data_IF_040658523220
#
_entry.id   IF_040658523220
#
_cell.length_a   1.000
_cell.length_b   1.000
_cell.length_c   1.000
_cell.angle_alpha   90.00
_cell.angle_beta   90.00
_cell.angle_gamma   90.00
#
_symmetry.space_group_name_H-M   'P 1'
#
loop_
_entity.id
_entity.type
_entity.pdbx_description
1 polymer ?
#
# COMPACT_ATOMS: atom_id res chain seq x y z
N UNK A 1 -1.23 14.94 3.19
CA UNK A 1 -0.38 14.75 4.56
C UNK A 1 0.87 14.15 3.77
N UNK A 2 2.27 13.96 3.89
CA UNK A 2 3.33 13.22 3.63
C UNK A 2 4.12 12.38 5.18
N UNK A 3 3.57 11.31 4.99
CA UNK A 3 4.00 10.39 5.29
C UNK A 3 5.71 9.56 5.13
N UNK A 4 6.41 10.14 6.11
CA UNK A 4 7.36 10.48 6.30
C UNK A 4 8.08 9.67 6.81
N UNK A 5 9.21 8.41 6.27
CA UNK A 5 9.84 7.27 6.72
C UNK A 5 10.91 7.43 7.65
N UNK A 6 11.02 6.94 8.55
CA UNK A 6 12.09 7.29 9.30
C UNK A 6 12.59 6.05 10.08
N UNK A 7 14.26 5.89 9.64
CA UNK A 7 14.85 4.93 10.03
C UNK A 7 15.64 5.13 11.40
N UNK A 8 15.47 4.29 12.50
CA UNK A 8 16.69 4.57 13.61
C UNK A 8 17.21 3.45 13.25
N UNK A 9 18.97 3.43 13.93
CA UNK A 9 19.52 4.29 13.49
C UNK A 9 19.22 4.99 12.27
N UNK A 10 19.69 6.37 11.77
CA UNK A 10 19.28 6.56 10.36
C UNK A 10 20.33 5.84 9.19
N UNK A 11 19.77 5.34 8.45
CA UNK A 11 20.42 4.80 7.04
C UNK A 11 22.18 4.60 6.44
N UNK A 12 22.18 6.08 6.65
CA UNK A 12 23.77 6.96 6.52
C UNK A 12 24.32 6.11 7.52
N UNK A 13 24.22 6.17 8.83
CA UNK A 13 25.00 5.74 9.88
C UNK A 13 25.35 4.83 10.26
N UNK A 14 24.68 3.56 9.56
CA UNK A 14 24.50 2.28 9.89
C UNK A 14 25.80 2.01 10.25
N UNK A 15 26.75 1.65 8.77
CA UNK A 15 27.65 1.30 8.43
C UNK A 15 28.57 1.88 9.79
N UNK A 16 28.76 3.17 10.38
CA UNK A 16 29.63 3.23 11.71
C UNK A 16 29.14 3.17 12.93
N UNK A 17 27.92 2.10 12.41
CA UNK A 17 27.36 1.65 14.15
C UNK A 17 28.25 0.22 14.76
N UNK A 18 28.05 0.07 15.66
CA UNK A 18 29.33 -1.08 16.07
C UNK A 18 28.05 -1.99 16.59
N UNK A 19 28.00 -3.12 16.62
CA UNK A 19 27.96 -4.54 16.43
C UNK A 19 27.66 -4.61 17.65
N UNK A 20 26.61 -5.27 18.67
CA UNK A 20 25.41 -5.58 17.95
C UNK A 20 24.63 -4.57 18.08
N UNK A 21 23.71 -4.25 16.45
CA UNK A 21 22.33 -3.14 16.29
C UNK A 21 21.28 -3.67 16.66
N UNK A 22 20.00 -3.03 16.55
CA UNK A 22 18.61 -2.92 16.00
C UNK A 22 18.72 -1.99 15.36
N UNK A 23 18.33 -2.14 14.13
CA UNK A 23 17.33 -1.24 12.94
C UNK A 23 15.68 -1.57 13.07
N UNK A 24 15.15 0.08 13.05
CA UNK A 24 13.61 -0.39 13.37
C UNK A 24 12.98 1.34 11.95
N UNK A 25 11.99 0.77 11.47
CA UNK A 25 11.19 1.72 10.55
C UNK A 25 10.49 2.14 11.25
N UNK A 26 10.24 3.73 11.50
CA UNK A 26 8.93 3.80 11.62
C UNK A 26 8.28 4.83 10.65
N UNK A 27 6.98 5.32 10.40
CA UNK A 27 6.15 6.26 10.08
C UNK A 27 5.83 7.67 10.69
N UNK A 28 6.02 8.89 10.11
CA UNK A 28 5.89 9.57 11.08
C UNK A 28 4.50 10.01 10.84
N UNK A 29 3.86 10.69 11.64
CA UNK A 29 2.10 10.23 11.82
C UNK A 29 2.41 12.09 12.53
N UNK A 30 0.89 12.66 11.96
CA UNK A 30 0.61 13.93 11.87
C UNK A 30 0.51 14.33 13.42
N UNK A 31 1.31 15.15 13.96
CA UNK A 31 2.00 15.59 15.73
C UNK A 31 0.01 16.78 16.03
N UNK A 32 -0.71 15.55 16.71
CA UNK A 32 -1.83 16.51 17.46
C UNK A 32 -1.31 17.32 18.40
N UNK A 33 -1.78 18.72 18.47
CA UNK A 33 -1.42 19.63 19.12
C UNK A 33 -1.35 19.53 20.46
N UNK A 34 -0.77 19.43 21.58
CA UNK A 34 -0.54 18.65 22.78
C UNK A 34 -1.81 19.69 23.30
N UNK A 35 -3.07 18.97 24.23
CA UNK A 35 -3.90 19.61 24.91
C UNK A 35 -3.44 20.64 26.05
N UNK A 36 -3.43 21.63 26.82
CA UNK A 36 -3.25 22.26 27.71
C UNK A 36 -3.24 21.85 28.78
N UNK A 37 -3.67 20.35 29.16
CA UNK A 37 -4.27 19.87 30.58
C UNK A 37 -2.27 18.93 30.51
N UNK A 38 -2.28 18.73 29.48
CA UNK A 38 -0.86 18.29 29.19
C UNK A 38 0.18 18.57 30.22
N UNK A 39 0.41 20.36 30.16
CA UNK A 39 1.19 20.79 30.76
C UNK A 39 0.67 21.00 32.40
N UNK A 40 0.61 20.11 32.93
CA UNK A 40 0.12 20.35 34.66
C UNK A 40 1.58 19.80 35.35
N UNK A 41 1.86 20.93 36.39
CA UNK A 41 3.07 20.79 36.95
C UNK A 41 2.85 19.72 38.09
N UNK A 42 1.42 19.56 38.43
CA UNK A 42 1.08 18.42 39.59
C UNK A 42 0.75 16.93 39.05
N UNK A 43 1.02 16.81 37.55
CA UNK A 43 1.22 15.57 36.87
C UNK A 43 2.71 15.12 36.95
N UNK A 44 2.77 13.61 37.11
CA UNK A 44 4.26 13.26 37.16
C UNK A 44 4.96 13.58 35.36
N UNK A 45 6.02 13.97 35.79
CA UNK A 45 6.69 14.49 34.58
C UNK A 45 7.36 12.88 33.53
N UNK A 46 6.25 13.43 32.39
CA UNK A 46 6.09 12.31 31.32
C UNK A 46 5.51 11.64 31.03
N UNK A 47 4.12 12.17 30.48
CA UNK A 47 3.07 11.14 29.39
C UNK A 47 2.46 12.18 28.58
N UNK A 48 2.72 13.67 28.45
CA UNK A 48 1.62 13.91 27.70
C UNK A 48 2.62 14.13 26.20
N UNK A 49 3.77 14.07 26.03
CA UNK A 49 4.33 14.50 24.28
C UNK A 49 3.62 13.15 23.54
N UNK A 50 3.23 14.25 22.32
CA UNK A 50 2.61 13.34 21.04
C UNK A 50 3.66 12.41 20.81
N UNK A 51 3.44 11.27 20.97
CA UNK A 51 4.44 10.88 19.92
C UNK A 51 4.45 10.61 18.09
N UNK A 52 4.86 11.73 17.63
CA UNK A 52 4.87 11.44 16.40
C UNK A 52 5.09 10.34 15.57
N UNK A 53 5.87 8.93 15.72
CA UNK A 53 6.13 7.93 15.20
C UNK A 53 5.28 6.82 15.51
N UNK A 54 4.97 6.15 14.57
CA UNK A 54 4.51 4.93 14.35
C UNK A 54 5.42 4.06 14.31
N UNK A 55 6.00 2.52 15.02
CA UNK A 55 7.20 1.81 14.28
C UNK A 55 6.13 0.93 13.38
N UNK A 56 6.93 0.85 12.57
CA UNK A 56 6.29 -0.61 11.09
C UNK A 56 7.02 -1.55 11.45
N UNK A 57 8.24 -1.34 11.63
CA UNK A 57 9.33 -3.01 11.48
C UNK A 57 10.28 -2.31 12.78
N UNK A 58 10.78 -4.08 13.07
CA UNK A 58 12.10 -3.69 13.87
C UNK A 58 13.08 -5.02 13.91
N UNK A 59 14.12 -5.01 13.74
CA UNK A 59 15.10 -6.11 13.72
C UNK A 59 15.23 -6.69 15.21
N UNK A 60 15.17 -7.93 15.10
CA UNK A 60 15.95 -8.38 16.45
C UNK A 60 17.92 -7.95 16.28
N UNK A 61 18.36 -8.05 17.72
CA UNK A 61 19.79 -7.41 17.79
C UNK A 61 20.42 -8.31 16.79
N UNK A 62 21.22 -7.78 15.82
CA UNK A 62 21.96 -7.86 14.63
C UNK A 62 23.67 -7.73 14.83
N UNK A 63 24.18 -8.88 14.15
CA UNK A 63 25.66 -8.85 14.73
C UNK A 63 26.52 -8.13 13.24
N UNK A 64 25.59 -7.61 12.50
CA UNK A 64 25.89 -6.56 11.49
C UNK A 64 25.10 -5.54 10.89
N UNK A 65 25.06 -4.84 10.31
CA UNK A 65 24.94 -3.39 9.55
C UNK A 65 23.96 -4.32 8.31
N UNK A 66 24.48 -5.25 7.78
CA UNK A 66 24.30 -5.98 6.72
C UNK A 66 22.91 -6.78 6.90
N UNK A 67 22.92 -7.45 8.07
CA UNK A 67 22.31 -8.42 8.63
C UNK A 67 20.57 -7.84 9.27
N UNK A 68 20.92 -6.74 9.61
CA UNK A 68 20.12 -6.09 10.23
C UNK A 68 19.33 -5.19 8.96
N UNK A 69 19.64 -4.93 7.85
CA UNK A 69 18.76 -4.62 6.79
C UNK A 69 17.85 -6.04 6.29
N UNK A 70 19.03 -6.66 5.80
CA UNK A 70 18.03 -8.42 5.71
C UNK A 70 16.75 -9.06 6.46
N UNK A 71 17.06 -8.72 7.83
CA UNK A 71 16.13 -8.76 9.08
C UNK A 71 15.10 -7.83 8.79
N UNK A 72 14.94 -6.46 8.57
CA UNK A 72 14.07 -5.81 8.72
C UNK A 72 13.31 -5.78 7.16
N UNK A 73 14.02 -6.16 5.92
CA UNK A 73 14.03 -6.49 5.01
C UNK A 73 12.19 -7.80 4.72
N UNK A 74 12.82 -8.46 5.70
CA UNK A 74 11.89 -9.90 6.14
C UNK A 74 11.17 -9.60 7.19
N UNK A 75 11.41 -8.75 8.17
CA UNK A 75 10.16 -8.03 8.77
C UNK A 75 9.41 -7.30 8.22
N UNK A 76 9.76 -6.42 7.08
CA UNK A 76 8.01 -5.84 6.21
C UNK A 76 7.39 -6.60 5.30
N UNK A 77 8.32 -7.89 5.31
CA UNK A 77 7.63 -8.94 4.43
C UNK A 77 6.58 -10.30 4.84
N UNK A 78 7.03 -10.02 6.20
CA UNK A 78 6.45 -10.81 7.15
C UNK A 78 4.48 -10.40 6.81
N UNK A 79 4.32 -9.04 6.95
CA UNK A 79 2.85 -9.17 6.90
C UNK A 79 2.56 -9.80 5.52
N UNK A 80 1.87 -10.56 5.25
CA UNK A 80 1.55 -11.27 4.24
C UNK A 80 0.36 -10.64 3.84
N UNK A 81 -0.51 -10.06 4.07
CA UNK A 81 -1.80 -9.24 3.79
C UNK A 81 -1.30 -8.10 3.22
N UNK A 82 -0.46 -7.43 4.16
CA UNK A 82 -0.10 -5.72 3.80
C UNK A 82 0.28 -5.99 1.93
N UNK A 83 1.23 -7.05 2.08
CA UNK A 83 1.91 -7.10 0.44
C UNK A 83 1.19 -7.66 -0.04
N UNK A 84 0.03 -8.79 0.15
CA UNK A 84 -0.94 -9.07 -0.71
C UNK A 84 -1.43 -7.76 -1.25
N UNK A 85 -2.14 -7.47 -0.53
CA UNK A 85 -2.70 -5.87 -0.75
C UNK A 85 -2.27 -4.84 -2.15
N UNK A 86 -0.91 -4.81 -1.46
CA UNK A 86 0.16 -3.84 -2.26
C UNK A 86 -0.03 -4.86 -3.69
N UNK A 87 0.46 -6.02 -3.92
CA UNK A 87 0.77 -6.57 -5.21
C UNK A 87 -0.76 -6.74 -5.96
N UNK A 88 -2.14 -6.63 -5.11
CA UNK A 88 -3.27 -6.71 -6.05
C UNK A 88 -2.98 -5.22 -6.45
N UNK A 89 -2.99 -3.88 -5.41
CA UNK A 89 -2.92 -2.84 -6.23
C UNK A 89 -1.76 -2.28 -7.49
N UNK A 90 -0.78 -2.78 -7.19
CA UNK A 90 0.02 -2.39 -8.17
C UNK A 90 -0.71 -3.74 -9.85
N UNK A 91 -1.23 -4.56 -9.23
CA UNK A 91 -1.26 -5.49 -10.86
C UNK A 91 -3.03 -4.70 -11.17
N UNK A 92 -3.64 -3.87 -10.49
CA UNK A 92 -4.23 -3.25 -10.64
C UNK A 92 -4.08 -2.00 -11.47
N UNK A 93 -3.37 -1.15 -11.00
CA UNK A 93 -2.47 -0.02 -11.60
C UNK A 93 -2.02 -0.70 -12.67
N UNK A 94 -1.59 -1.17 -13.03
CA UNK A 94 -0.52 -1.85 -14.57
C UNK A 94 -1.37 -2.44 -15.37
N UNK A 95 -2.34 -3.07 -15.07
CA UNK A 95 -3.87 -3.55 -15.94
C UNK A 95 -4.52 -2.07 -16.27
N UNK A 96 -4.99 -1.18 -15.87
CA UNK A 96 -5.21 -0.53 -15.92
C UNK A 96 -5.00 0.62 -17.30
N UNK A 97 -3.50 1.13 -16.35
CA UNK A 97 -2.70 1.68 -17.44
C UNK A 97 -2.03 1.40 -18.49
N UNK A 98 -2.40 -0.16 -18.77
CA UNK A 98 -1.92 -0.54 -19.90
C UNK A 98 -3.14 -0.64 -21.11
N UNK A 99 -4.47 -0.35 -20.81
CA UNK A 99 -5.20 -0.64 -21.09
C UNK A 99 -5.91 0.45 -22.54
N UNK A 100 -6.40 -0.10 -23.32
CA UNK A 100 -6.82 1.08 -24.69
C UNK A 100 -7.49 2.40 -24.00
N UNK A 101 -7.97 3.27 -24.52
CA UNK A 101 -8.22 4.66 -24.42
C UNK A 101 -9.80 3.94 -24.18
N UNK A 102 -9.97 3.56 -25.05
CA UNK A 102 -11.64 3.31 -25.40
C UNK A 102 -12.30 1.67 -24.40
N UNK A 103 -11.41 1.23 -23.57
CA UNK A 103 -11.42 0.35 -22.66
C UNK A 103 -11.28 1.08 -21.79
N UNK A 104 -10.58 1.75 -21.18
CA UNK A 104 -10.19 2.63 -19.81
C UNK A 104 -11.91 3.60 -20.14
N UNK A 105 -12.30 4.38 -20.83
CA UNK A 105 -13.36 4.57 -21.01
C UNK A 105 -14.69 3.77 -20.76
N UNK A 106 -14.98 2.42 -21.02
CA UNK A 106 -15.74 1.82 -20.53
C UNK A 106 -15.65 0.88 -19.04
N UNK A 107 -14.36 1.17 -18.24
CA UNK A 107 -14.09 1.16 -16.85
C UNK A 107 -14.49 1.60 -16.16
N UNK A 108 -14.15 2.96 -16.54
CA UNK A 108 -14.54 4.09 -15.78
C UNK A 108 -16.09 4.34 -15.86
N UNK A 109 -16.54 3.89 -16.91
CA UNK A 109 -18.36 3.86 -16.38
C UNK A 109 -18.65 2.54 -15.59
N UNK A 110 -18.23 1.54 -16.14
CA UNK A 110 -18.41 0.47 -15.36
C UNK A 110 -18.27 0.93 -13.68
N UNK A 111 -17.30 1.30 -13.33
CA UNK A 111 -17.06 1.67 -11.66
C UNK A 111 -17.80 3.13 -10.84
N UNK A 112 -18.32 3.73 -11.68
CA UNK A 112 -19.01 4.79 -11.51
C UNK A 112 -20.78 4.28 -11.14
N UNK A 113 -21.18 3.66 -12.31
CA UNK A 113 -22.33 2.33 -12.48
C UNK A 113 -22.49 2.02 -10.71
N UNK A 114 -21.13 1.28 -10.45
CA UNK A 114 -20.86 0.38 -9.14
C UNK A 114 -21.21 1.13 -7.95
N UNK A 115 -20.77 2.51 -7.74
CA UNK A 115 -20.66 3.40 -7.13
C UNK A 115 -22.25 3.74 -6.87
N UNK A 116 -23.54 3.17 -7.34
CA UNK A 116 -24.69 3.57 -7.56
C UNK A 116 -25.53 2.37 -6.87
N UNK A 117 -24.93 0.90 -7.19
CA UNK A 117 -25.42 0.21 -6.94
C UNK A 117 -25.63 -0.21 -5.48
N UNK A 118 -26.87 -1.11 -4.80
CA UNK A 118 -26.91 -1.25 -3.27
C UNK A 118 -25.88 -1.96 -3.07
N UNK A 119 -25.77 -2.33 -1.35
CA UNK A 119 -24.64 -3.25 -0.95
C UNK A 119 -25.54 -4.46 -1.13
N UNK A 120 -26.25 -4.59 -1.13
CA UNK A 120 -26.86 -6.12 -0.80
C UNK A 120 -26.49 -6.98 -2.65
N UNK A 121 -26.88 -6.03 -3.74
CA UNK A 121 -26.48 -6.80 -4.52
C UNK A 121 -24.62 -6.73 -4.76
N UNK A 122 -24.18 -5.77 -4.39
CA UNK A 122 -21.94 -5.84 -4.76
C UNK A 122 -22.03 -6.91 -3.71
N UNK A 123 -22.66 -7.20 -2.07
CA UNK A 123 -22.25 -8.86 -1.98
C UNK A 123 -22.91 -9.58 -2.43
N UNK A 124 -23.71 -9.88 -3.15
CA UNK A 124 -24.00 -11.06 -4.20
C UNK A 124 -23.12 -11.64 -5.16
N UNK A 125 -22.74 -10.03 -6.20
CA UNK A 125 -21.73 -10.21 -7.24
C UNK A 125 -20.53 -10.66 -6.78
N UNK A 126 -20.18 -10.20 -5.71
CA UNK A 126 -18.70 -10.07 -4.85
C UNK A 126 -18.60 -12.24 -4.50
N UNK A 127 -20.26 -12.65 -3.77
CA UNK A 127 -19.81 -14.39 -3.46
C UNK A 127 -20.25 -15.01 -5.29
N UNK A 128 -20.88 -14.41 -5.86
CA UNK A 128 -20.69 -14.94 -7.08
C UNK A 128 -19.38 -14.77 -8.06
N UNK A 129 -18.94 -14.03 -8.11
CA UNK A 129 -17.45 -14.19 -8.72
C UNK A 129 -16.14 -14.52 -8.08
N UNK A 130 -16.36 -14.64 -6.90
CA UNK A 130 -15.20 -15.08 -5.76
C UNK A 130 -15.49 -16.87 -5.76
N UNK A 131 -16.91 -17.70 -6.44
CA UNK A 131 -17.02 -18.67 -6.31
C UNK A 131 -17.05 -19.32 -7.95
N UNK A 132 -16.73 -18.26 -8.72
CA UNK A 132 -15.93 -18.66 -10.24
C UNK A 132 -14.27 -18.30 -10.23
N UNK A 133 -14.23 -17.82 -9.39
CA UNK A 133 -12.78 -17.37 -9.31
C UNK A 133 -11.53 -16.76 -10.03
N UNK A 134 -12.56 -15.70 -10.18
CA UNK A 134 -11.54 -14.94 -11.03
C UNK A 134 -9.77 -14.59 -11.01
N UNK A 135 -9.28 -14.66 -12.09
CA UNK A 135 -7.88 -15.12 -11.96
C UNK A 135 -7.17 -14.19 -12.53
N UNK A 136 -5.63 -14.01 -13.00
CA UNK A 136 -4.88 -13.16 -13.56
C UNK A 136 -4.81 -13.18 -14.94
N UNK A 137 -5.88 -14.38 -15.68
CA UNK A 137 -6.67 -14.78 -17.02
C UNK A 137 -7.74 -14.24 -17.73
N UNK A 138 -8.24 -13.70 -16.65
CA UNK A 138 -9.67 -13.54 -17.15
C UNK A 138 -9.69 -11.98 -17.91
N UNK A 139 -10.94 -11.35 -18.20
CA UNK A 139 -11.04 -10.51 -18.87
C UNK A 139 -10.51 -9.26 -17.76
N UNK A 140 -10.34 -7.87 -18.36
CA UNK A 140 -9.65 -6.62 -17.57
C UNK A 140 -11.15 -6.55 -16.58
N UNK A 141 -12.09 -6.05 -17.17
CA UNK A 141 -13.60 -5.71 -17.10
C UNK A 141 -14.04 -6.55 -15.73
N UNK A 142 -13.73 -7.46 -15.23
CA UNK A 142 -13.77 -8.76 -14.32
C UNK A 142 -12.70 -8.80 -13.57
N UNK A 143 -11.58 -8.68 -13.25
CA UNK A 143 -10.92 -8.24 -12.60
C UNK A 143 -10.65 -7.23 -12.02
N UNK A 144 -11.29 -6.10 -12.54
CA UNK A 144 -11.38 -4.65 -12.15
C UNK A 144 -12.58 -4.97 -11.20
N UNK A 145 -13.82 -5.39 -11.51
CA UNK A 145 -14.97 -5.15 -11.25
C UNK A 145 -14.57 -6.05 -9.44
N UNK A 146 -14.19 -7.39 -9.73
CA UNK A 146 -13.73 -7.88 -8.64
C UNK A 146 -12.35 -7.44 -7.39
N UNK A 147 -11.42 -6.45 -8.22
CA UNK A 147 -10.91 -6.09 -7.22
C UNK A 147 -11.56 -4.55 -6.37
N UNK A 148 -12.82 -4.29 -6.95
CA UNK A 148 -13.51 -3.06 -6.65
C UNK A 148 -14.71 -3.35 -5.56
N UNK A 149 -15.11 -4.50 -5.96
CA UNK A 149 -15.89 -5.32 -4.78
C UNK A 149 -15.42 -5.53 -3.64
N UNK A 150 -13.79 -6.14 -3.17
CA UNK A 150 -12.90 -6.34 -2.38
C UNK A 150 -13.11 -4.71 -1.78
N UNK A 151 -13.09 -3.84 -2.14
CA UNK A 151 -12.58 -2.32 -1.53
C UNK A 151 -13.53 -1.77 -1.14
N UNK A 152 -13.22 -1.08 0.33
CA UNK A 152 -14.59 -0.12 0.82
C UNK A 152 -15.08 1.00 0.07
N UNK A 153 -16.27 1.57 0.73
CA UNK A 153 -16.67 3.05 -0.67
C UNK A 153 -15.55 4.00 -0.70
N UNK A 154 -14.61 4.29 0.16
CA UNK A 154 -13.61 5.27 0.65
C UNK A 154 -12.86 5.00 -0.90
N UNK A 155 -11.94 3.60 -0.57
CA UNK A 155 -11.11 2.99 -1.66
C UNK A 155 -11.45 2.79 -2.74
N UNK A 156 -12.95 2.46 -3.00
CA UNK A 156 -13.61 2.52 -4.24
C UNK A 156 -13.10 3.66 -5.15
N UNK A 157 -13.16 4.60 -4.40
CA UNK A 157 -13.42 5.82 -5.02
C UNK A 157 -11.83 6.75 -5.22
N UNK A 158 -11.13 6.33 -4.70
CA UNK A 158 -9.85 6.24 -4.90
C UNK A 158 -9.04 5.53 -6.31
N UNK A 159 -9.96 4.60 -6.25
CA UNK A 159 -9.27 3.72 -7.39
C UNK A 159 -10.31 4.17 -8.96
N UNK A 160 -11.35 4.83 -8.82
CA UNK A 160 -11.97 5.44 -9.73
C UNK A 160 -10.98 6.83 -10.16
N UNK A 161 -10.64 7.36 -9.12
CA UNK A 161 -9.71 8.65 -9.13
C UNK A 161 -8.40 8.43 -10.23
N UNK A 162 -7.63 7.04 -9.65
CA UNK A 162 -6.75 6.63 -10.35
C UNK A 162 -7.38 6.13 -11.93
N UNK A 163 -8.04 5.46 -12.62
CA UNK A 163 -8.57 5.08 -13.90
C UNK A 163 -9.28 6.62 -14.17
N UNK A 164 -9.44 8.02 -13.57
CA UNK A 164 -9.22 9.24 -14.54
C UNK A 164 -8.04 10.12 -14.74
N UNK A 165 -7.16 10.09 -14.09
CA UNK A 165 -5.87 10.04 -14.18
C UNK A 165 -5.23 8.90 -15.19
N UNK A 166 -5.55 7.98 -14.98
CA UNK A 166 -4.97 7.61 -16.88
C UNK A 166 -5.75 7.76 -17.66
N UNK A 167 -6.93 8.22 -17.73
CA UNK A 167 -7.61 8.64 -18.88
C UNK A 167 -7.28 10.26 -19.69
N UNK A 168 -6.45 10.75 -18.11
CA UNK A 168 -6.10 12.22 -18.88
C UNK A 168 -4.40 11.93 -19.22
N UNK A 169 -4.10 11.06 -18.52
CA UNK A 169 -2.74 10.95 -19.23
C UNK A 169 -2.15 10.40 -20.51
N UNK A 170 -1.50 10.71 -21.11
CA UNK A 170 -1.11 10.61 -22.60
C UNK A 170 -0.67 9.08 -22.40
N UNK A 171 -0.70 8.11 -23.57
CA UNK A 171 -0.60 6.53 -23.78
C UNK A 171 0.75 6.28 -23.43
N UNK A 172 1.60 7.08 -24.24
CA UNK A 172 3.06 6.66 -23.57
C UNK A 172 3.69 6.81 -22.27
N UNK A 173 2.98 7.88 -21.55
CA UNK A 173 3.29 8.29 -19.89
C UNK A 173 2.22 7.08 -19.31
N UNK A 174 1.38 7.17 -19.38
CA UNK A 174 0.55 5.86 -19.14
C UNK A 174 1.33 4.31 -18.98
N UNK A 175 1.59 4.08 -20.26
CA UNK A 175 2.51 2.44 -20.61
C UNK A 175 3.87 2.61 -19.83
N UNK A 176 4.14 3.98 -19.48
CA UNK A 176 5.56 3.69 -19.09
C UNK A 176 5.05 3.55 -17.01
N UNK A 177 4.15 4.41 -16.54
CA UNK A 177 3.71 4.05 -15.65
C UNK A 177 3.10 2.52 -15.20
N UNK A 178 2.84 1.94 -16.41
CA UNK A 178 2.06 0.54 -16.52
C UNK A 178 3.36 -0.37 -16.20
N UNK A 179 4.38 0.13 -16.87
CA UNK A 179 5.57 -0.93 -16.69
C UNK A 179 6.38 -0.84 -15.28
N UNK A 180 6.55 0.11 -14.73
CA UNK A 180 6.64 0.42 -13.54
C UNK A 180 5.54 -0.28 -12.30
N UNK A 181 4.66 -0.29 -12.19
CA UNK A 181 3.85 -0.95 -11.41
C UNK A 181 3.69 -2.41 -12.15
N UNK A 182 4.15 -2.95 -13.20
CA UNK A 182 3.90 -4.47 -13.33
C UNK A 182 5.24 -4.81 -12.98
N UNK A 183 6.26 -4.01 -12.57
CA UNK A 183 7.97 -4.27 -12.40
C UNK A 183 7.66 -4.82 -10.52
N UNK A 184 7.29 -3.49 -9.93
CA UNK A 184 7.41 -3.47 -8.41
C UNK A 184 6.23 -4.76 -8.03
N UNK A 185 5.25 -5.00 -9.00
CA UNK A 185 4.18 -5.94 -8.62
C UNK A 185 5.21 -7.63 -8.49
N UNK A 186 5.96 -7.55 -9.93
CA UNK A 186 6.90 -8.95 -9.67
C UNK A 186 7.97 -9.05 -9.14
N UNK A 187 8.51 -8.17 -8.41
CA UNK A 187 9.31 -8.11 -7.37
C UNK A 187 8.70 -8.27 -6.10
N UNK A 188 7.85 -7.74 -5.17
CA UNK A 188 7.11 -7.85 -4.27
C UNK A 188 6.69 -9.55 -4.18
N UNK A 189 6.00 -10.42 -5.81
CA UNK A 189 5.45 -11.26 -5.64
C UNK A 189 6.77 -12.63 -5.56
N UNK A 190 7.81 -12.25 -6.20
CA UNK A 190 9.65 -12.88 -5.91
C UNK A 190 9.93 -12.89 -4.57
N UNK A 191 9.88 -11.36 -3.97
CA UNK A 191 10.21 -11.62 -2.35
C UNK A 191 9.47 -12.36 -1.53
N UNK A 192 7.86 -12.26 -2.04
CA UNK A 192 7.29 -13.13 -1.28
C UNK A 192 7.01 -14.74 -1.72
N UNK A 193 8.07 -15.10 -2.33
CA UNK A 193 8.13 -16.57 -2.51
C UNK A 193 9.51 -16.95 -2.37
N UNK A 194 10.08 -16.13 -1.99
CA UNK A 194 11.45 -16.34 -1.92
C UNK A 194 12.50 -17.06 -3.31
N UNK A 195 11.99 -16.33 -4.00
CA UNK A 195 13.07 -16.61 -5.44
C UNK A 195 13.84 -15.71 -5.94
#
# INVERSE_FOLDING_TARGET
>A
MTNSLIFSPPLEDLETQQAPLTLSLYVKGPTSPVPAEAYNKDLPIGTGRPTSRHLLAATPLSASPQLARQFLAVALLDDWNMINRIYAEYNFLSSVYSAPNDELASLQRGMRTMLQVDDAELLSRYYQMREVGIGERDELGCRVEMFMLEADGEERGQWMESVDVGIGMGEEKRREWARNYADAGRFLRRAMLGY
#
